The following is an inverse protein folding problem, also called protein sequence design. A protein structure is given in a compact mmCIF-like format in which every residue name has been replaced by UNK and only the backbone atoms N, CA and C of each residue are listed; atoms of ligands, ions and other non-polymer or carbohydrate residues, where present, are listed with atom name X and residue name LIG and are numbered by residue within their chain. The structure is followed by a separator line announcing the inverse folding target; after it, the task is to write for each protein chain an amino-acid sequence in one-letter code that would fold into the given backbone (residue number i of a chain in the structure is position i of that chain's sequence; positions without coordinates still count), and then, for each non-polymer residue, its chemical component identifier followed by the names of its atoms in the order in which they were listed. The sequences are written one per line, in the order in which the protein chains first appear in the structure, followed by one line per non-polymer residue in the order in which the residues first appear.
data_IF_264529522416
#
_entry.id   IF_264529522416
#
_cell.length_a   1.000
_cell.length_b   1.000
_cell.length_c   1.000
_cell.angle_alpha   90.00
_cell.angle_beta   90.00
_cell.angle_gamma   90.00
#
_symmetry.space_group_name_H-M   'P 1'
#
loop_
_entity.id
_entity.type
_entity.pdbx_description
1 polymer ?
#
# COMPACT_ATOMS: atom_id res chain seq x y z
N UNK A 1 1.77 -5.74 -20.74
CA UNK A 1 1.14 -6.38 -19.47
C UNK A 1 1.28 -7.89 -19.24
N UNK A 2 1.20 -8.12 -20.44
CA UNK A 2 0.94 -9.90 -20.40
C UNK A 2 2.32 -10.91 -19.69
N UNK A 3 2.84 -10.32 -20.01
CA UNK A 3 4.46 -10.56 -19.27
C UNK A 3 4.50 -10.45 -17.91
N UNK A 4 3.95 -9.45 -17.26
CA UNK A 4 4.13 -9.03 -16.18
C UNK A 4 2.63 -9.83 -15.38
N UNK A 5 1.84 -9.73 -15.83
CA UNK A 5 0.40 -10.99 -15.24
C UNK A 5 1.41 -12.23 -15.26
N UNK A 6 1.88 -13.00 -16.33
CA UNK A 6 2.30 -14.25 -16.08
C UNK A 6 3.72 -14.66 -15.16
N UNK A 7 4.33 -13.57 -15.28
CA UNK A 7 5.61 -14.05 -14.28
C UNK A 7 5.98 -12.78 -12.97
N UNK A 8 5.09 -11.94 -13.06
CA UNK A 8 4.89 -11.41 -11.93
C UNK A 8 3.73 -10.64 -11.07
N UNK A 9 2.61 -11.76 -11.10
CA UNK A 9 1.38 -11.26 -10.36
C UNK A 9 0.77 -10.16 -9.80
N UNK A 10 1.78 -10.56 -8.16
CA UNK A 10 1.54 -9.14 -7.33
C UNK A 10 2.09 -7.56 -7.65
N UNK A 11 2.60 -7.68 -8.84
CA UNK A 11 2.84 -6.19 -9.54
C UNK A 11 1.85 -6.15 -10.28
N UNK A 12 1.44 -7.28 -10.99
CA UNK A 12 0.39 -6.82 -12.09
C UNK A 12 -0.99 -6.41 -11.30
N UNK A 13 -1.07 -7.54 -10.02
CA UNK A 13 -2.48 -6.49 -9.47
C UNK A 13 -2.34 -5.59 -8.57
N UNK A 14 -1.07 -4.85 -7.99
CA UNK A 14 -0.76 -3.33 -7.89
C UNK A 14 -1.06 -2.42 -8.99
N UNK A 15 -0.58 -2.98 -10.17
CA UNK A 15 -0.39 -1.58 -11.56
C UNK A 15 -1.71 -1.64 -11.67
N UNK A 16 -2.90 -2.52 -11.79
CA UNK A 16 -4.28 -2.68 -12.05
C UNK A 16 -4.87 -1.79 -11.05
N UNK A 17 -4.92 -1.87 -9.69
CA UNK A 17 -5.12 -1.54 -8.80
C UNK A 17 -5.14 0.10 -8.54
N UNK A 18 -3.90 0.43 -9.09
CA UNK A 18 -3.48 1.82 -9.13
C UNK A 18 -3.90 2.31 -10.36
N UNK A 19 -4.08 2.27 -11.61
CA UNK A 19 -4.85 2.20 -12.56
C UNK A 19 -6.49 2.75 -11.93
N UNK A 20 -6.71 1.60 -11.40
CA UNK A 20 -8.31 1.82 -11.10
C UNK A 20 -8.62 3.07 -9.98
N UNK A 21 -7.49 3.48 -9.42
CA UNK A 21 -7.30 4.73 -8.73
C UNK A 21 -7.00 5.85 -9.40
N UNK A 22 -6.69 5.64 -10.67
CA UNK A 22 -6.64 7.30 -11.59
C UNK A 22 -8.03 7.46 -12.01
N UNK A 23 -8.45 6.14 -12.29
CA UNK A 23 -10.32 6.11 -12.49
C UNK A 23 -10.87 6.77 -11.63
N UNK A 24 -11.22 5.99 -10.17
CA UNK A 24 -12.13 6.38 -9.21
C UNK A 24 -11.74 7.71 -8.44
N UNK A 25 -10.66 8.21 -8.39
CA UNK A 25 -10.04 9.46 -7.56
C UNK A 25 -10.50 10.57 -8.39
N UNK A 26 -9.51 10.36 -9.29
CA UNK A 26 -9.71 12.07 -9.81
C UNK A 26 -11.06 11.92 -10.84
N UNK A 27 -12.10 11.21 -10.78
CA UNK A 27 -13.35 10.83 -11.77
C UNK A 27 -13.43 12.13 -12.94
N UNK A 28 -13.71 13.26 -11.97
CA UNK A 28 -14.56 14.28 -12.64
C UNK A 28 -12.99 14.91 -13.57
N UNK A 29 -11.80 15.00 -13.25
CA UNK A 29 -10.86 15.14 -14.44
C UNK A 29 -11.07 14.51 -15.82
N UNK A 30 -11.45 12.84 -15.83
CA UNK A 30 -10.99 11.96 -16.58
C UNK A 30 -12.61 12.20 -17.66
N UNK A 31 -13.90 12.48 -16.43
CA UNK A 31 -15.34 12.80 -17.15
C UNK A 31 -15.45 14.29 -18.05
N UNK A 32 -14.41 15.26 -17.27
CA UNK A 32 -14.08 16.48 -18.46
C UNK A 32 -13.54 16.06 -19.54
N UNK A 33 -12.38 15.62 -19.56
CA UNK A 33 -11.22 15.50 -20.77
C UNK A 33 -11.77 14.48 -21.45
N UNK A 34 -12.72 13.34 -21.29
CA UNK A 34 -12.36 12.37 -22.35
C UNK A 34 -11.77 12.06 -23.30
N UNK A 35 -10.85 11.48 -23.16
CA UNK A 35 -9.90 10.99 -24.21
C UNK A 35 -10.02 10.07 -25.37
N UNK A 36 -10.77 10.40 -26.44
CA UNK A 36 -10.52 9.51 -27.46
C UNK A 36 -9.94 8.72 -28.21
N UNK A 37 -8.60 8.72 -27.95
CA UNK A 37 -7.57 7.84 -28.11
C UNK A 37 -6.60 8.10 -26.95
N UNK A 38 -4.96 7.22 -27.33
CA UNK A 38 -4.02 7.32 -26.32
C UNK A 38 -3.06 8.68 -26.42
N UNK A 39 -3.09 9.12 -28.08
CA UNK A 39 -2.47 10.48 -28.14
C UNK A 39 -2.90 11.59 -27.39
N UNK A 40 -4.83 11.77 -27.14
CA UNK A 40 -5.17 12.72 -26.93
C UNK A 40 -4.96 12.74 -25.05
N UNK A 41 -4.61 11.47 -24.84
CA UNK A 41 -4.39 11.35 -23.13
C UNK A 41 -3.17 11.95 -22.84
N UNK A 42 -1.84 11.32 -23.86
CA UNK A 42 -0.56 12.14 -23.59
C UNK A 42 -0.35 13.30 -23.54
N UNK A 43 -1.13 13.98 -24.95
CA UNK A 43 -0.93 15.65 -24.53
C UNK A 43 -1.59 16.21 -23.72
N UNK A 44 -2.31 15.18 -22.97
CA UNK A 44 -3.23 15.99 -21.61
C UNK A 44 -2.31 16.27 -20.57
N UNK A 45 -1.41 14.77 -20.14
CA UNK A 45 -0.54 14.67 -19.04
C UNK A 45 0.49 15.49 -19.15
N UNK A 46 1.12 15.39 -20.45
CA UNK A 46 2.28 16.63 -20.97
C UNK A 46 2.04 18.13 -20.68
N UNK A 47 0.86 18.86 -20.45
CA UNK A 47 0.47 19.78 -19.86
C UNK A 47 0.08 20.09 -18.43
N UNK A 48 -0.21 18.97 -17.23
CA UNK A 48 -0.42 18.85 -16.60
C UNK A 48 1.05 19.25 -15.28
N UNK A 49 0.71 20.36 -14.87
CA UNK A 49 2.24 20.68 -13.71
C UNK A 49 2.48 19.70 -13.30
N UNK A 50 3.62 19.45 -13.06
CA UNK A 50 4.47 18.53 -12.32
C UNK A 50 4.02 17.86 -11.10
N UNK A 51 4.07 18.97 -10.14
CA UNK A 51 3.45 18.61 -8.25
C UNK A 51 2.22 18.50 -8.29
N UNK A 52 1.11 18.84 -9.49
CA UNK A 52 -0.54 17.94 -9.70
C UNK A 52 -0.73 17.07 -10.02
N UNK A 53 0.82 16.37 -11.26
CA UNK A 53 1.05 15.01 -11.29
C UNK A 53 1.35 14.02 -10.41
N UNK A 54 2.32 14.65 -9.46
CA UNK A 54 3.23 14.21 -8.64
C UNK A 54 2.01 13.89 -7.64
N UNK A 55 0.73 14.57 -7.31
CA UNK A 55 -0.41 14.46 -6.62
C UNK A 55 -1.20 13.30 -6.70
N UNK A 56 -1.66 13.17 -8.58
CA UNK A 56 -2.26 12.66 -8.67
C UNK A 56 -1.74 10.55 -8.90
N UNK A 57 -0.67 10.90 -9.25
CA UNK A 57 -0.38 9.55 -8.64
C UNK A 57 0.56 8.99 -7.39
N UNK A 58 0.83 10.01 -6.46
CA UNK A 58 0.01 9.56 -5.28
C UNK A 58 -0.55 9.30 -4.61
N UNK A 59 -2.28 9.69 -5.25
CA UNK A 59 -3.54 9.35 -4.74
C UNK A 59 -3.58 8.52 -5.22
N UNK A 60 -3.23 7.59 -6.75
CA UNK A 60 -3.61 6.50 -7.13
C UNK A 60 -2.71 4.97 -6.03
N UNK A 61 -1.50 5.59 -5.89
CA UNK A 61 -0.28 4.83 -5.18
C UNK A 61 -1.49 4.33 -4.32
N UNK A 62 -1.86 5.52 -3.52
CA UNK A 62 -2.40 5.44 -1.83
C UNK A 62 -4.00 4.54 -1.66
N UNK A 63 -4.82 5.06 -2.97
CA UNK A 63 -5.65 3.89 -3.60
C UNK A 63 -5.46 2.47 -3.20
N UNK A 64 -4.43 2.04 -4.37
CA UNK A 64 -3.83 0.99 -4.82
C UNK A 64 -3.32 0.17 -3.12
N UNK A 65 -2.97 0.76 -2.79
CA UNK A 65 -2.54 -0.18 -0.66
C UNK A 65 -3.73 -0.79 -0.30
N UNK A 66 -5.20 0.68 -0.36
CA UNK A 66 -6.16 1.00 0.22
C UNK A 66 -7.02 -0.63 -0.14
N UNK A 67 -7.28 -0.36 -1.59
CA UNK A 67 -7.67 -1.62 -1.95
C UNK A 67 -7.13 -2.93 -2.09
N UNK A 68 -6.01 -3.38 -2.14
CA UNK A 68 -5.42 -4.62 -2.39
C UNK A 68 -5.03 -5.38 -0.75
N UNK A 69 -4.95 -4.11 0.31
CA UNK A 69 -4.94 -4.20 1.95
C UNK A 69 -6.11 -3.62 2.32
N UNK A 70 -7.34 -4.24 2.59
CA UNK A 70 -8.46 -3.49 3.42
C UNK A 70 -8.39 -3.44 4.80
N UNK A 71 -8.65 -2.41 5.51
CA UNK A 71 -8.64 -2.00 6.91
C UNK A 71 -9.06 -2.58 7.44
N UNK A 72 -10.30 -3.70 7.38
CA UNK A 72 -11.27 -4.76 7.96
C UNK A 72 -10.04 -6.17 8.06
N UNK A 73 -10.03 -6.50 7.10
CA UNK A 73 -9.20 -7.70 6.71
C UNK A 73 -8.05 -8.01 8.07
N UNK A 74 -6.80 -5.99 7.55
CA UNK A 74 -5.90 -6.34 8.27
C UNK A 74 -6.19 -6.01 9.94
N UNK A 75 -7.13 -5.34 10.44
CA UNK A 75 -7.32 -5.28 11.86
C UNK A 75 -7.47 -6.49 12.52
N UNK A 76 -7.58 -7.82 11.64
CA UNK A 76 -7.89 -8.95 12.17
C UNK A 76 -6.63 -9.73 11.88
N UNK A 77 -5.87 -9.70 11.18
CA UNK A 77 -5.14 -10.66 10.77
C UNK A 77 -3.62 -10.14 11.65
N UNK A 78 -3.47 -8.73 11.50
CA UNK A 78 -2.29 -8.04 12.42
C UNK A 78 -2.26 -8.38 14.44
N UNK A 79 -3.28 -8.96 14.53
CA UNK A 79 -3.13 -8.88 16.12
C UNK A 79 -3.02 -10.08 16.41
N UNK A 80 -3.13 -11.17 15.17
CA UNK A 80 -2.87 -12.69 14.97
C UNK A 80 -1.41 -12.58 15.26
N UNK A 81 -0.46 -12.18 14.12
CA UNK A 81 1.10 -11.68 14.28
C UNK A 81 1.31 -11.35 15.01
N UNK A 82 0.95 -9.95 16.30
CA UNK A 82 1.30 -9.64 17.01
C UNK A 82 1.58 -10.98 18.02
N UNK A 83 0.45 -11.76 18.35
CA UNK A 83 0.42 -12.71 19.35
C UNK A 83 1.43 -13.76 19.12
N UNK A 84 1.49 -14.00 17.42
CA UNK A 84 2.38 -15.42 17.30
C UNK A 84 4.05 -15.01 17.49
N UNK A 85 3.81 -12.97 17.32
CA UNK A 85 5.95 -12.63 17.91
C UNK A 85 5.48 -12.28 19.41
N UNK A 86 4.75 -12.48 20.39
CA UNK A 86 4.79 -12.22 21.31
C UNK A 86 6.05 -12.18 22.53
N UNK A 87 6.72 -13.48 22.44
CA UNK A 87 7.49 -13.88 23.01
C UNK A 87 8.84 -13.05 22.98
N UNK A 88 8.94 -12.88 21.03
CA UNK A 88 9.99 -11.73 20.77
C UNK A 88 9.81 -10.54 20.93
N UNK A 89 8.74 -10.20 21.27
CA UNK A 89 8.43 -8.75 21.37
C UNK A 89 8.71 -8.32 23.08
N UNK A 90 8.48 -9.72 23.66
CA UNK A 90 8.67 -9.22 25.43
C UNK A 90 10.05 -9.86 25.64
N UNK A 91 10.91 -10.21 24.66
CA UNK A 91 12.68 -10.32 25.21
C UNK A 91 13.18 -9.33 24.21
N UNK A 92 12.84 -8.55 23.39
CA UNK A 92 13.43 -7.45 23.32
C UNK A 92 12.94 -6.27 23.98
N UNK A 93 11.57 -5.90 24.60
CA UNK A 93 11.36 -5.15 25.64
C UNK A 93 11.46 -5.22 26.94
N UNK A 94 12.15 -6.70 27.52
CA UNK A 94 13.00 -6.96 28.95
C UNK A 94 14.64 -6.32 28.51
N UNK A 95 14.98 -6.18 27.34
CA UNK A 95 16.22 -4.96 27.06
C UNK A 95 16.69 -4.14 26.76
N UNK A 96 15.77 -3.00 27.25
CA UNK A 96 15.48 -1.69 28.04
C UNK A 96 15.69 -1.05 26.57
N UNK A 97 15.54 -1.61 25.96
CA UNK A 97 15.09 -0.79 24.04
C UNK A 97 14.66 0.01 23.95
N UNK A 98 14.15 1.03 23.45
CA UNK A 98 13.21 1.81 22.96
C UNK A 98 11.97 1.20 22.03
N UNK A 99 10.61 1.76 22.24
CA UNK A 99 9.95 0.85 21.54
C UNK A 99 10.69 1.36 19.85
N UNK A 100 10.44 2.71 19.06
CA UNK A 100 10.81 2.72 17.56
C UNK A 100 12.10 1.68 17.35
N UNK A 101 13.12 1.20 18.07
CA UNK A 101 14.56 0.45 17.96
C UNK A 101 13.62 -0.70 17.18
N UNK A 102 12.57 -1.26 17.94
CA UNK A 102 12.25 -3.01 17.16
C UNK A 102 11.09 -2.51 16.53
N UNK A 103 10.17 -1.35 16.69
CA UNK A 103 8.63 -1.33 15.64
C UNK A 103 9.09 -1.64 14.26
N UNK A 104 10.12 -0.74 13.61
CA UNK A 104 10.01 -1.08 12.67
C UNK A 104 10.31 -2.86 11.98
N UNK A 105 11.22 -3.30 12.81
CA UNK A 105 11.36 -4.77 12.58
C UNK A 105 10.45 -5.67 12.41
N UNK A 106 9.39 -5.17 13.48
CA UNK A 106 8.08 -6.18 13.84
C UNK A 106 7.01 -5.55 12.86
N UNK A 107 7.20 -4.47 12.22
CA UNK A 107 6.36 -4.77 10.90
C UNK A 107 6.82 -4.85 9.91
N UNK A 108 8.57 -4.80 9.82
CA UNK A 108 8.64 -5.54 8.77
C UNK A 108 8.76 -7.70 8.71
N UNK A 109 8.30 -8.16 9.63
CA UNK A 109 8.43 -9.02 10.01
C UNK A 109 6.97 -9.18 9.79
N UNK A 110 6.14 -8.65 10.18
CA UNK A 110 4.72 -8.86 10.01
C UNK A 110 4.43 -8.26 8.23
N UNK A 111 4.73 -7.58 7.54
CA UNK A 111 4.55 -7.52 6.58
C UNK A 111 4.82 -8.48 5.48
N UNK A 112 6.35 -9.20 5.89
CA UNK A 112 6.55 -10.54 5.11
C UNK A 112 5.51 -11.95 5.50
N UNK A 113 5.02 -11.65 6.09
CA UNK A 113 4.23 -13.07 6.90
C UNK A 113 2.94 -12.98 6.31
N UNK A 114 2.64 -11.53 5.74
CA UNK A 114 1.26 -10.95 5.56
C UNK A 114 1.23 -11.46 3.66
N UNK A 115 2.14 -10.99 3.14
CA UNK A 115 2.34 -10.78 1.92
C UNK A 115 1.40 -11.53 0.96
N UNK A 116 1.84 -13.16 1.22
CA UNK A 116 1.27 -14.10 0.21
C UNK A 116 -0.28 -14.37 0.47
N UNK A 117 -0.79 -13.78 1.89
CA UNK A 117 -2.34 -13.62 1.81
C UNK A 117 -2.91 -12.82 1.44
N UNK A 118 -2.31 -11.23 1.17
CA UNK A 118 -2.62 -10.33 0.19
C UNK A 118 -2.51 -10.11 -0.99
N UNK A 119 -1.37 -11.15 -1.32
CA UNK A 119 -1.30 -10.87 -2.81
C UNK A 119 -0.30 -9.73 -3.52
N UNK A 120 0.63 -9.39 -2.22
CA UNK A 120 1.13 -7.57 -1.98
C UNK A 120 2.87 -8.06 -1.54
N UNK A 121 3.37 -6.97 -2.20
CA UNK A 121 5.03 -7.12 -2.01
C UNK A 121 4.73 -6.59 0.13
N UNK A 122 5.78 -7.21 0.72
CA UNK A 122 6.17 -6.52 1.95
C UNK A 122 5.99 -5.12 1.99
N UNK A 123 6.60 -3.94 1.08
CA UNK A 123 6.56 -2.67 1.12
C UNK A 123 5.62 -2.54 0.98
N UNK A 124 3.86 -2.74 -0.07
CA UNK A 124 3.02 -2.32 0.23
C UNK A 124 2.39 -2.20 1.50
N UNK A 125 2.63 -3.68 2.26
CA UNK A 125 2.03 -3.64 3.79
C UNK A 125 2.54 -2.96 4.78
N UNK A 126 4.22 -2.70 4.29
CA UNK A 126 4.73 -2.38 5.23
C UNK A 126 4.42 -0.50 5.37
N UNK A 127 4.19 0.08 4.31
CA UNK A 127 3.69 1.24 4.15
C UNK A 127 1.75 1.32 4.62
N UNK A 128 1.45 0.54 4.40
CA UNK A 128 -0.01 0.09 4.38
C UNK A 128 -0.36 0.17 6.25
N UNK A 129 0.35 -0.83 7.03
CA UNK A 129 0.42 -0.75 8.64
C UNK A 129 1.06 0.30 8.99
N UNK A 130 2.20 0.87 8.91
CA UNK A 130 2.86 2.21 9.11
C UNK A 130 1.74 3.41 8.76
N UNK A 131 0.87 3.12 8.12
CA UNK A 131 -0.34 4.30 8.23
C UNK A 131 -1.28 3.85 8.93
N UNK A 132 -2.00 2.74 9.26
CA UNK A 132 -2.53 2.44 10.50
C UNK A 132 -2.24 2.75 11.93
N UNK A 133 -0.52 2.54 11.98
CA UNK A 133 -0.07 2.89 13.03
C UNK A 133 -0.42 4.21 13.30
N UNK A 134 0.20 5.42 12.61
CA UNK A 134 0.26 6.42 12.54
C UNK A 134 -1.26 7.51 13.15
N UNK A 135 -2.27 6.57 12.43
CA UNK A 135 -3.34 7.00 12.97
C UNK A 135 -4.29 6.25 13.68
N UNK A 136 -4.08 5.55 14.81
CA UNK A 136 -4.12 5.34 15.99
C UNK A 136 -4.95 3.79 16.08
N UNK A 137 -4.92 3.17 14.25
CA UNK A 137 -5.52 1.82 14.55
C UNK A 137 -5.09 0.46 14.89
N UNK A 138 -4.15 0.64 14.37
CA UNK A 138 -2.72 -0.82 14.97
C UNK A 138 -1.94 0.10 15.43
N UNK A 139 -1.26 -0.96 16.98
CA UNK A 139 -0.20 -0.76 17.53
C UNK A 139 1.01 -1.70 17.95
N UNK A 140 2.04 -1.65 17.63
CA UNK A 140 3.06 -2.32 17.98
C UNK A 140 3.07 -1.98 19.44
N UNK A 141 2.92 -3.63 20.32
CA UNK A 141 2.99 -3.73 22.40
C UNK A 141 4.53 -3.15 22.40
#
# INVERSE_FOLDING_TARGET
DEYIYDHRPTRYYFTLAHEIGHYVIPNELIKHFRPSRVAAWKDFIDKVDGEVYGWLEYQAYAFGGLLLVPRKFLLNHFPEQINALNRKIEFVKSQDLPKDSYQEYVIETIAGNLSKLYDVSPGVLKKRISKEIEIGMLNVP
#
